data_IF_315492404981
#
_entry.id   IF_315492404981
#
_cell.length_a   1.000
_cell.length_b   1.000
_cell.length_c   1.000
_cell.angle_alpha   90.00
_cell.angle_beta   90.00
_cell.angle_gamma   90.00
#
_symmetry.space_group_name_H-M   'P 1'
#
loop_
_entity.id
_entity.type
_entity.pdbx_description
1 polymer ?
#
# COMPACT_ATOMS: atom_id res chain seq x y z
N UNK A 1 -24.29 -14.12 4.40
CA UNK A 1 -23.97 -13.02 4.67
C UNK A 1 -22.09 -12.68 4.40
N UNK A 2 -21.55 -13.18 3.40
CA UNK A 2 -20.24 -13.20 3.69
C UNK A 2 -19.52 -12.04 3.61
N UNK A 3 -18.92 -11.83 4.66
CA UNK A 3 -18.07 -10.36 5.27
C UNK A 3 -17.37 -10.20 3.77
N UNK A 4 -17.57 -8.71 3.34
CA UNK A 4 -16.63 -8.39 2.37
C UNK A 4 -15.07 -8.20 3.13
N UNK A 5 -15.48 -7.95 4.50
CA UNK A 5 -14.26 -7.64 5.20
C UNK A 5 -12.98 -8.27 5.02
N UNK A 6 -12.85 -9.39 4.62
CA UNK A 6 -11.98 -10.34 4.52
C UNK A 6 -10.56 -10.00 3.14
N UNK A 7 -11.37 -9.55 1.96
CA UNK A 7 -10.51 -9.49 0.87
C UNK A 7 -9.47 -8.62 0.83
N UNK A 8 -9.67 -7.25 1.23
CA UNK A 8 -8.45 -6.37 1.23
C UNK A 8 -7.54 -6.69 2.36
N UNK A 9 -7.80 -7.59 3.53
CA UNK A 9 -6.72 -7.84 4.78
C UNK A 9 -5.59 -8.87 4.13
N UNK A 10 -6.63 -10.06 3.75
CA UNK A 10 -6.02 -11.11 2.62
C UNK A 10 -4.76 -10.65 1.53
N UNK A 11 -5.35 -9.47 1.10
CA UNK A 11 -4.38 -9.16 -0.38
C UNK A 11 -2.97 -8.43 0.19
N UNK A 12 -3.20 -7.97 1.20
CA UNK A 12 -2.40 -7.58 2.24
C UNK A 12 -1.10 -7.96 2.64
N UNK A 13 -1.84 -9.15 3.64
CA UNK A 13 -1.03 -10.12 4.24
C UNK A 13 0.24 -11.17 3.10
N UNK A 14 -0.81 -11.12 1.87
CA UNK A 14 -0.82 -12.24 0.98
C UNK A 14 1.03 -11.40 0.47
N UNK A 15 0.51 -10.08 -0.01
CA UNK A 15 2.12 -9.15 -0.65
C UNK A 15 2.87 -9.03 0.17
N UNK A 16 2.61 -8.77 1.79
CA UNK A 16 4.33 -8.93 2.83
C UNK A 16 4.69 -10.30 3.08
N UNK A 17 3.75 -11.06 2.91
CA UNK A 17 4.33 -12.45 2.94
C UNK A 17 5.32 -12.68 1.66
N UNK A 18 4.79 -12.36 0.79
CA UNK A 18 5.88 -12.21 -0.61
C UNK A 18 6.57 -11.69 -0.93
N UNK A 19 6.78 -10.43 -0.40
CA UNK A 19 7.31 -9.14 -0.12
C UNK A 19 9.00 -9.65 0.85
N UNK A 20 8.35 -9.96 2.11
CA UNK A 20 9.27 -10.65 2.89
C UNK A 20 10.05 -11.72 2.35
N UNK A 21 9.32 -12.70 1.64
CA UNK A 21 10.08 -14.19 1.04
C UNK A 21 11.16 -13.32 0.32
N UNK A 22 10.85 -12.50 -0.69
CA UNK A 22 11.64 -12.17 -1.75
C UNK A 22 12.67 -11.24 -1.02
N UNK A 23 12.57 -10.64 -0.02
CA UNK A 23 13.66 -9.91 1.08
C UNK A 23 14.70 -10.83 1.91
N UNK A 24 13.94 -12.02 2.16
CA UNK A 24 15.15 -12.67 3.37
C UNK A 24 15.68 -14.12 1.99
N UNK A 25 14.83 -13.91 0.84
CA UNK A 25 15.13 -14.78 -0.40
C UNK A 25 16.41 -14.37 -1.23
N UNK A 26 16.90 -12.79 -1.11
CA UNK A 26 17.84 -12.66 -1.88
C UNK A 26 19.28 -12.82 -1.89
N UNK A 27 19.72 -13.95 -1.07
CA UNK A 27 21.08 -14.58 -0.93
C UNK A 27 20.72 -15.64 -1.61
N UNK A 28 20.68 -15.68 -3.00
CA UNK A 28 21.50 -16.99 -4.17
C UNK A 28 23.20 -16.64 -4.50
N UNK A 29 23.89 -16.31 -3.56
CA UNK A 29 25.41 -16.64 -3.51
C UNK A 29 26.01 -16.52 -2.34
N UNK A 30 26.94 -17.68 -2.19
CA UNK A 30 28.24 -17.71 -1.38
C UNK A 30 28.51 -16.84 -0.52
N UNK A 31 28.23 -16.81 0.36
CA UNK A 31 29.29 -16.94 1.88
C UNK A 31 28.66 -15.92 2.98
N UNK A 32 28.54 -16.98 4.49
CA UNK A 32 28.76 -16.49 5.66
C UNK A 32 28.17 -14.97 6.32
N UNK A 33 27.23 -13.74 5.59
CA UNK A 33 26.83 -12.62 5.59
C UNK A 33 25.48 -12.02 5.50
N UNK A 34 24.25 -13.35 5.60
CA UNK A 34 23.13 -12.61 5.52
C UNK A 34 22.02 -12.70 6.30
N UNK A 35 22.47 -12.43 7.89
CA UNK A 35 21.70 -12.41 8.94
C UNK A 35 21.64 -10.64 8.94
N UNK A 36 20.64 -10.24 8.39
CA UNK A 36 20.15 -8.48 8.32
C UNK A 36 19.01 -8.81 8.79
N UNK A 37 19.03 -7.80 9.86
CA UNK A 37 17.25 -7.69 10.19
C UNK A 37 16.49 -6.89 8.54
N UNK A 38 14.97 -7.30 8.34
CA UNK A 38 14.51 -6.66 7.76
C UNK A 38 12.77 -6.12 8.43
N UNK A 39 13.00 -5.07 8.35
CA UNK A 39 11.99 -4.40 8.69
C UNK A 39 11.01 -3.57 7.43
N UNK A 40 9.87 -3.44 7.44
CA UNK A 40 9.01 -2.58 6.18
C UNK A 40 7.77 -2.95 7.28
N UNK A 41 6.64 -1.63 6.68
CA UNK A 41 5.37 -1.59 6.98
C UNK A 41 4.46 -1.80 6.08
N UNK A 42 4.06 -3.06 5.41
CA UNK A 42 3.34 -3.72 4.75
C UNK A 42 1.75 -2.82 3.75
N UNK A 43 1.04 -2.00 5.09
CA UNK A 43 0.34 -0.93 5.01
C UNK A 43 0.93 0.41 3.97
N UNK A 44 1.90 0.51 4.32
CA UNK A 44 2.88 1.68 3.66
C UNK A 44 3.04 1.41 2.57
N UNK A 45 3.29 -0.04 2.13
CA UNK A 45 3.95 -0.56 0.88
C UNK A 45 2.45 -0.61 -0.20
N UNK A 46 1.63 -1.01 0.49
CA UNK A 46 0.01 -1.32 -0.10
C UNK A 46 -0.32 0.08 -0.59
N UNK A 47 -0.26 0.91 0.79
CA UNK A 47 -1.06 2.35 -0.05
C UNK A 47 -0.74 2.98 -1.00
N UNK A 48 1.11 2.61 -1.31
CA UNK A 48 1.72 3.56 -1.96
C UNK A 48 1.14 2.67 -3.90
N UNK A 49 1.19 1.59 -3.21
CA UNK A 49 0.82 0.73 -4.75
C UNK A 49 -0.91 0.54 -5.17
N UNK A 50 -1.70 1.17 -4.23
CA UNK A 50 -2.66 1.69 -4.43
C UNK A 50 -3.29 2.93 -4.63
N UNK A 51 -2.35 3.83 -4.67
CA UNK A 51 -2.06 5.19 -5.56
C UNK A 51 -1.41 4.92 -6.58
N UNK A 52 -0.76 3.88 -7.06
CA UNK A 52 -0.54 3.87 -8.81
C UNK A 52 -1.41 2.93 -9.25
N UNK A 53 -2.92 2.46 -8.58
CA UNK A 53 -3.43 1.82 -9.44
C UNK A 53 -4.45 3.22 -10.07
N UNK A 54 -4.41 4.24 -9.40
CA UNK A 54 -5.40 5.44 -9.97
C UNK A 54 -4.71 5.81 -11.28
N UNK A 55 -3.16 5.71 -11.56
CA UNK A 55 -2.65 6.00 -12.74
C UNK A 55 -2.40 5.23 -13.81
N UNK A 56 -2.46 3.97 -13.64
CA UNK A 56 -2.45 2.62 -13.92
C UNK A 56 -3.86 2.44 -15.20
N UNK A 57 -2.72 2.24 -16.63
CA UNK A 57 -4.06 1.28 -17.78
C UNK A 57 -3.53 -0.49 -17.83
N UNK A 58 -4.59 -0.77 -18.77
CA UNK A 58 -3.93 -2.33 -19.75
C UNK A 58 -3.52 -3.01 -18.29
N UNK A 59 -2.78 -3.80 -18.88
CA UNK A 59 -2.56 -4.98 -18.17
C UNK A 59 -1.55 -4.34 -16.54
N UNK A 60 -1.11 -3.36 -16.74
CA UNK A 60 -0.39 -2.31 -15.33
C UNK A 60 -1.49 -2.66 -14.38
N UNK A 61 -3.03 -2.09 -14.58
CA UNK A 61 -3.91 -2.11 -13.84
C UNK A 61 -4.08 -2.98 -13.21
N UNK A 62 -4.23 -4.20 -14.15
CA UNK A 62 -4.71 -5.77 -14.24
C UNK A 62 -3.69 -6.45 -12.91
N UNK A 63 -2.60 -6.04 -13.14
CA UNK A 63 -1.38 -6.68 -12.02
C UNK A 63 -1.85 -5.81 -10.58
N UNK A 64 -1.82 -4.56 -10.79
CA UNK A 64 -1.70 -4.05 -9.71
C UNK A 64 -3.22 -4.29 -8.69
N UNK A 65 -4.07 -4.20 -9.20
CA UNK A 65 -5.50 -4.88 -8.64
C UNK A 65 -5.21 -5.85 -8.57
N UNK A 66 -4.89 -6.89 -9.24
CA UNK A 66 -5.15 -8.34 -8.45
C UNK A 66 -4.03 -8.72 -7.30
N UNK A 67 -2.40 -7.65 -7.43
CA UNK A 67 -1.70 -7.43 -6.12
C UNK A 67 -2.77 -7.45 -4.53
N UNK A 68 -3.43 -6.50 -4.23
CA UNK A 68 -4.30 -5.90 -3.75
C UNK A 68 -6.02 -7.22 -3.86
N UNK A 69 -5.99 -7.76 -4.41
CA UNK A 69 -7.25 -8.78 -4.23
C UNK A 69 -8.01 -8.08 -4.12
N UNK A 70 -8.23 -6.90 -5.35
CA UNK A 70 -9.51 -6.17 -5.27
C UNK A 70 -9.76 -6.09 -6.66
N UNK A 71 -11.43 -6.41 -7.24
CA UNK A 71 -11.99 -6.53 -8.63
C UNK A 71 -12.29 -4.78 -9.48
N UNK A 72 -11.69 -3.84 -8.35
CA UNK A 72 -12.05 -3.03 -9.09
C UNK A 72 -11.51 -1.34 -8.49
N UNK A 73 -10.85 -0.19 -8.61
CA UNK A 73 -10.81 0.66 -8.17
C UNK A 73 -11.43 0.99 -6.97
N UNK A 74 -12.71 0.87 -7.05
CA UNK A 74 -13.53 1.37 -6.39
C UNK A 74 -13.45 0.28 -4.90
N UNK A 75 -13.74 -0.45 -5.12
CA UNK A 75 -13.04 -1.72 -4.31
C UNK A 75 -11.71 -1.21 -3.33
N UNK A 76 -10.73 -1.17 -4.20
CA UNK A 76 -9.71 -1.17 -3.33
C UNK A 76 -9.76 0.43 -2.70
N UNK A 77 -10.45 1.54 -3.19
CA UNK A 77 -10.65 2.36 -2.51
C UNK A 77 -11.42 2.32 -0.72
N UNK A 78 -12.46 1.79 -1.28
CA UNK A 78 -13.15 1.10 -0.13
C UNK A 78 -12.08 0.32 0.93
N UNK A 79 -11.42 -0.45 0.11
CA UNK A 79 -10.74 -1.73 1.20
C UNK A 79 -9.49 -0.47 1.83
N UNK A 80 -8.94 0.08 1.21
CA UNK A 80 -7.60 1.44 1.95
C UNK A 80 -8.54 2.45 2.38
N UNK A 81 -9.30 2.79 2.14
CA UNK A 81 -10.66 3.48 3.50
C UNK A 81 -10.38 3.21 4.97
N UNK A 82 -10.40 1.47 4.83
CA UNK A 82 -11.45 1.10 6.03
C UNK A 82 -9.89 0.71 6.68
N UNK A 83 -8.96 0.66 5.87
CA UNK A 83 -7.39 0.06 6.68
C UNK A 83 -6.61 1.28 7.28
N UNK A 84 -6.90 2.35 6.15
CA UNK A 84 -6.39 3.59 6.92
C UNK A 84 -7.16 4.38 7.70
N UNK A 85 -8.43 4.55 7.85
CA UNK A 85 -9.39 5.14 9.18
C UNK A 85 -9.97 4.29 10.19
N UNK A 86 -10.06 2.88 9.85
CA UNK A 86 -10.05 2.23 10.67
C UNK A 86 -8.99 1.45 11.37
N UNK A 87 -8.08 0.40 10.97
CA UNK A 87 -7.29 -0.21 11.60
C UNK A 87 -6.09 0.95 11.97
N UNK A 88 -5.63 1.76 10.75
CA UNK A 88 -4.93 2.52 11.68
C UNK A 88 -5.19 3.86 12.30
N UNK A 89 -5.86 4.35 12.83
CA UNK A 89 -6.27 5.08 13.44
C UNK A 89 -6.00 5.41 14.82
N UNK A 90 -5.06 6.77 14.99
CA UNK A 90 -4.28 7.45 15.97
C UNK A 90 -5.00 6.91 16.95
N UNK A 91 -5.07 6.33 17.62
CA UNK A 91 -5.74 5.81 19.03
C UNK A 91 -4.90 6.38 20.45
N UNK A 92 -3.66 7.38 20.81
CA UNK A 92 -2.79 7.77 20.90
C UNK A 92 -3.52 8.33 22.53
N UNK A 93 -4.83 8.79 22.35
CA UNK A 93 -5.20 9.22 23.66
C UNK A 93 -5.78 7.82 24.41
N UNK A 94 -6.00 6.72 23.42
CA UNK A 94 -6.88 5.35 24.68
C UNK A 94 -5.61 5.05 25.24
N UNK A 95 -4.22 5.59 25.45
CA UNK A 95 -3.10 4.71 25.55
C UNK A 95 -2.37 3.79 25.05
N UNK A 96 -2.69 3.74 23.34
CA UNK A 96 -2.00 3.13 22.43
C UNK A 96 -1.11 3.76 21.73
N UNK A 97 0.26 2.67 21.52
CA UNK A 97 1.07 3.36 20.43
C UNK A 97 1.03 4.21 19.50
N UNK A 98 1.77 5.47 19.52
CA UNK A 98 0.91 6.44 18.03
C UNK A 98 1.42 5.62 16.46
N UNK A 99 0.72 5.62 15.83
CA UNK A 99 1.12 5.12 14.71
C UNK A 99 1.01 5.92 13.96
N UNK A 100 1.87 6.39 12.70
CA UNK A 100 2.29 7.35 11.57
C UNK A 100 2.62 6.45 10.35
N UNK A 101 2.57 6.72 9.57
CA UNK A 101 2.91 6.59 8.02
C UNK A 101 2.70 7.89 7.27
N UNK A 102 4.04 7.69 6.26
CA UNK A 102 3.64 8.88 5.25
C UNK A 102 3.30 8.21 3.55
N UNK A 103 2.78 8.53 3.00
CA UNK A 103 2.87 8.30 1.56
C UNK A 103 3.20 9.66 0.51
N UNK A 104 4.02 9.77 -0.54
CA UNK A 104 4.05 11.10 -1.33
C UNK A 104 4.67 10.25 -2.74
N UNK A 105 3.52 11.03 -3.77
CA UNK A 105 3.94 10.48 -5.44
C UNK A 105 4.84 11.80 -6.05
N UNK A 106 5.96 11.49 -6.11
CA UNK A 106 6.76 12.31 -7.21
C UNK A 106 6.80 12.00 -8.55
N UNK A 107 6.50 13.27 -9.20
CA UNK A 107 6.21 13.15 -10.93
C UNK A 107 7.70 13.66 -11.57
N UNK A 108 8.33 13.28 -12.24
CA UNK A 108 9.03 14.72 -13.80
C UNK A 108 7.91 15.68 -14.03
N UNK A 109 8.42 16.83 -13.83
CA UNK A 109 8.38 17.77 -13.99
C UNK A 109 7.87 18.15 -15.81
N UNK A 110 8.62 17.25 -16.43
CA UNK A 110 8.36 17.20 -18.10
C UNK A 110 6.99 16.42 -18.46
N UNK A 111 6.49 15.47 -17.21
CA UNK A 111 5.55 14.45 -17.40
C UNK A 111 3.87 15.09 -17.27
N UNK A 112 3.28 14.98 -18.25
CA UNK A 112 2.01 15.90 -17.42
C UNK A 112 1.04 14.84 -16.51
N UNK A 113 0.94 15.16 -15.57
CA UNK A 113 -0.23 14.16 -14.66
C UNK A 113 -1.82 14.78 -15.33
N UNK A 114 -2.53 13.51 -15.39
CA UNK A 114 -3.93 13.42 -15.65
C UNK A 114 -4.83 14.28 -14.38
N UNK A 115 -5.70 14.66 -14.87
CA UNK A 115 -6.56 15.60 -13.51
C UNK A 115 -6.94 14.73 -12.51
N UNK A 116 -7.49 13.96 -13.13
CA UNK A 116 -8.33 12.01 -13.20
C UNK A 116 -7.08 11.85 -11.99
N UNK A 117 -6.24 11.33 -12.34
CA UNK A 117 -5.00 10.89 -11.27
C UNK A 117 -4.62 12.07 -10.24
N UNK A 118 -4.55 13.54 -10.59
CA UNK A 118 -4.75 14.10 -8.94
C UNK A 118 -5.91 13.72 -7.87
N UNK A 119 -6.33 13.98 -8.86
CA UNK A 119 -7.99 14.28 -7.90
C UNK A 119 -7.97 12.97 -6.99
N UNK A 120 -7.79 11.47 -7.66
CA UNK A 120 -7.63 10.73 -6.41
C UNK A 120 -6.33 10.14 -5.49
N UNK A 121 -5.38 11.27 -6.09
CA UNK A 121 -4.36 11.28 -5.19
C UNK A 121 -4.44 12.33 -3.73
N UNK A 122 -5.72 13.04 -3.74
CA UNK A 122 -5.77 14.67 -2.72
C UNK A 122 -6.32 13.59 -1.41
N UNK A 123 -6.69 12.49 -0.79
CA UNK A 123 -7.44 11.97 0.32
C UNK A 123 -5.81 11.40 0.87
N UNK A 124 -5.00 10.49 -0.04
CA UNK A 124 -3.52 9.76 0.24
C UNK A 124 -2.50 10.95 0.96
N UNK A 125 -2.29 12.15 0.51
CA UNK A 125 -1.67 13.22 0.57
C UNK A 125 -2.07 14.41 1.85
N UNK A 126 -3.45 14.08 2.34
CA UNK A 126 -4.00 14.57 3.67
C UNK A 126 -3.35 14.82 4.77
N UNK A 127 -2.62 13.87 5.06
CA UNK A 127 -1.55 14.01 6.40
C UNK A 127 -0.93 14.78 6.83
N UNK A 128 -0.39 15.97 6.86
CA UNK A 128 0.80 17.08 6.85
C UNK A 128 1.95 16.76 6.16
N UNK A 129 2.04 17.91 5.55
CA UNK A 129 3.37 18.43 5.68
C UNK A 129 3.61 19.41 6.23
N UNK A 130 5.00 19.18 6.64
CA UNK A 130 5.71 19.95 7.78
C UNK A 130 6.20 21.46 7.17
#
# INVERSE_FOLDING_TARGET
MTTMEDAGGRGMTAFALRLAKRLAGGGGSSGNNNKKNIVFSPVSLYAVLALAVAGARGTTLDELLALHGAASLDDLTESIHRVMEVDLADESASGEPPISYACSAWHDETLMLSYSSMVTLSPCCRHRWW
#
